data_IF_368764459221
#
_entry.id   IF_368764459221
#
_cell.length_a   1.000
_cell.length_b   1.000
_cell.length_c   1.000
_cell.angle_alpha   90.00
_cell.angle_beta   90.00
_cell.angle_gamma   90.00
#
_symmetry.space_group_name_H-M   'P 1'
#
loop_
_entity.id
_entity.type
_entity.pdbx_description
1 polymer ?
#
# COMPACT_ATOMS: atom_id res chain seq x y z
N UNK A 1 -9.21 29.03 6.02
CA UNK A 1 -9.98 27.96 6.67
C UNK A 1 -9.47 26.92 6.14
N UNK A 2 -8.80 26.25 4.98
CA UNK A 2 -9.08 25.03 5.07
C UNK A 2 -7.35 24.23 5.30
N UNK A 3 -6.37 25.17 5.75
CA UNK A 3 -5.13 24.48 6.26
C UNK A 3 -5.18 24.33 7.24
N UNK A 4 -6.16 24.91 8.44
CA UNK A 4 -6.10 24.31 9.82
C UNK A 4 -7.06 23.15 10.41
N UNK A 5 -7.65 22.40 9.31
CA UNK A 5 -8.24 21.61 9.29
C UNK A 5 -7.17 20.09 8.77
N UNK A 6 -6.23 20.35 7.69
CA UNK A 6 -5.14 19.16 7.69
C UNK A 6 -3.98 19.04 8.77
N UNK A 7 -3.63 20.44 9.12
CA UNK A 7 -2.55 20.20 10.25
C UNK A 7 -3.42 19.18 11.56
N UNK A 8 -4.65 19.60 11.92
CA UNK A 8 -5.57 18.65 13.22
C UNK A 8 -5.37 17.28 12.74
N UNK A 9 -5.85 17.25 11.30
CA UNK A 9 -5.81 15.70 10.94
C UNK A 9 -4.45 14.64 11.05
N UNK A 10 -3.33 15.21 10.49
CA UNK A 10 -2.06 15.00 10.80
C UNK A 10 -1.52 14.71 12.08
N UNK A 11 -1.93 15.80 13.16
CA UNK A 11 -1.43 15.69 14.40
C UNK A 11 -2.42 14.74 14.81
N UNK A 12 -3.33 14.58 14.39
CA UNK A 12 -4.29 13.01 15.00
C UNK A 12 -3.64 11.77 14.57
N UNK A 13 -3.15 11.47 13.17
CA UNK A 13 -2.39 10.22 13.03
C UNK A 13 -1.28 9.97 13.53
N UNK A 14 -0.58 11.05 13.42
CA UNK A 14 0.68 10.98 14.30
C UNK A 14 0.45 10.53 15.91
N UNK A 15 -0.78 11.18 16.58
CA UNK A 15 -0.47 10.75 17.81
C UNK A 15 -1.88 9.24 17.61
N UNK A 16 -2.41 8.44 16.66
CA UNK A 16 -2.45 7.01 16.41
C UNK A 16 -1.05 6.46 16.23
N UNK A 17 -0.52 6.85 15.48
CA UNK A 17 0.63 6.09 15.34
C UNK A 17 1.59 5.91 16.20
N UNK A 18 1.97 7.72 17.44
CA UNK A 18 2.46 7.25 18.43
C UNK A 18 1.43 6.05 19.34
N UNK A 19 0.72 6.11 19.35
CA UNK A 19 -0.16 4.96 20.82
C UNK A 19 -0.18 4.06 19.85
N UNK A 20 -0.22 3.66 18.61
CA UNK A 20 -0.02 2.30 17.98
C UNK A 20 1.26 1.62 18.44
N UNK A 21 2.51 2.54 18.26
CA UNK A 21 4.06 2.41 18.71
C UNK A 21 3.70 2.09 19.96
N UNK A 22 3.16 2.87 21.06
CA UNK A 22 3.05 2.71 22.47
C UNK A 22 2.61 1.54 22.49
N UNK A 23 1.86 0.86 22.10
CA UNK A 23 1.08 -0.26 22.29
C UNK A 23 1.80 -1.51 21.88
N UNK A 24 2.79 -1.25 21.05
CA UNK A 24 3.88 -2.31 20.58
C UNK A 24 5.08 -2.48 21.00
N UNK A 25 5.15 -1.44 22.07
CA UNK A 25 6.38 -1.32 22.88
C UNK A 25 5.73 -2.90 23.93
N UNK A 26 7.98 -2.93 24.01
CA UNK A 26 8.00 -4.61 24.42
C UNK A 26 8.06 -4.72 25.84
N UNK A 27 7.51 -3.52 27.00
CA UNK A 27 6.92 -3.73 27.89
C UNK A 27 5.52 -4.04 28.41
N UNK A 28 4.66 -4.03 27.49
CA UNK A 28 3.91 -4.97 27.47
C UNK A 28 3.92 -6.56 27.75
N UNK A 29 4.61 -7.14 27.55
CA UNK A 29 4.94 -8.60 27.73
C UNK A 29 5.64 -8.77 28.88
N UNK A 30 5.02 -7.57 30.04
CA UNK A 30 5.64 -8.03 31.37
C UNK A 30 4.83 -10.08 31.49
N UNK A 31 6.02 -10.29 32.00
CA UNK A 31 5.84 -11.89 32.36
C UNK A 31 5.35 -12.01 33.65
N UNK A 32 5.31 -10.85 34.65
CA UNK A 32 4.41 -11.19 35.95
C UNK A 32 3.03 -11.00 35.65
N UNK A 33 2.25 -10.21 34.67
CA UNK A 33 1.31 -10.41 34.03
C UNK A 33 0.54 -11.39 33.37
N UNK A 34 1.60 -12.04 32.71
CA UNK A 34 0.88 -13.53 32.02
C UNK A 34 0.45 -14.50 33.37
N UNK A 35 -0.58 -15.01 32.92
CA UNK A 35 -1.31 -15.79 34.67
C UNK A 35 -0.80 -17.14 34.07
N UNK A 36 0.19 -17.70 33.02
CA UNK A 36 0.45 -18.91 32.37
C UNK A 36 2.25 -18.99 32.85
N UNK A 37 2.43 -19.27 33.89
CA UNK A 37 3.91 -20.05 33.61
C UNK A 37 4.28 -21.49 32.98
N UNK A 38 5.00 -21.04 31.75
CA UNK A 38 5.37 -22.42 31.36
C UNK A 38 7.00 -22.27 30.95
N UNK A 39 7.81 -23.40 30.66
CA UNK A 39 9.25 -23.23 30.70
C UNK A 39 9.48 -23.30 28.95
N UNK A 40 8.45 -22.66 27.99
CA UNK A 40 8.75 -22.79 26.64
C UNK A 40 7.69 -21.75 26.16
N UNK A 41 8.31 -20.80 25.56
CA UNK A 41 6.78 -19.73 24.78
C UNK A 41 7.47 -19.93 23.24
N UNK A 42 6.35 -19.99 22.60
CA UNK A 42 6.57 -19.80 21.08
C UNK A 42 5.96 -18.55 20.68
N UNK A 43 6.75 -17.52 20.21
CA UNK A 43 6.55 -16.30 19.95
C UNK A 43 6.27 -16.42 18.15
N UNK A 44 5.10 -15.88 17.55
CA UNK A 44 4.97 -15.29 15.73
C UNK A 44 4.27 -14.46 15.88
N UNK A 45 5.29 -13.67 14.39
CA UNK A 45 5.17 -12.43 14.50
C UNK A 45 5.32 -12.58 12.59
N UNK A 46 5.08 -11.55 11.93
CA UNK A 46 4.79 -11.82 10.57
C UNK A 46 6.08 -10.37 10.44
N UNK A 47 6.59 -9.50 11.09
CA UNK A 47 7.28 -8.60 11.21
C UNK A 47 8.76 -8.98 12.55
N UNK A 48 10.17 -9.78 12.08
CA UNK A 48 10.56 -10.09 13.35
C UNK A 48 11.54 -9.79 13.26
N UNK A 49 11.73 -8.47 12.60
CA UNK A 49 12.78 -7.27 12.88
C UNK A 49 12.58 -6.24 14.11
N UNK A 50 11.53 -6.25 14.86
CA UNK A 50 11.81 -5.49 15.88
C UNK A 50 12.17 -6.25 16.97
N UNK A 51 11.82 -7.70 17.52
CA UNK A 51 12.57 -8.52 17.70
C UNK A 51 13.97 -8.95 18.01
N UNK A 52 14.25 -8.87 16.97
CA UNK A 52 15.58 -9.07 16.45
C UNK A 52 15.99 -7.76 17.25
N UNK A 53 16.66 -6.56 16.22
CA UNK A 53 16.48 -5.19 16.89
C UNK A 53 16.75 -5.23 18.61
N UNK A 54 15.76 -5.25 18.91
CA UNK A 54 16.00 -5.50 20.85
C UNK A 54 16.57 -6.11 21.65
N UNK A 55 17.15 -7.45 20.82
CA UNK A 55 17.82 -8.54 21.06
C UNK A 55 17.46 -8.95 22.49
N UNK A 56 15.80 -9.19 22.22
CA UNK A 56 15.56 -10.20 23.55
C UNK A 56 15.35 -11.73 22.68
N UNK A 57 15.87 -12.05 21.30
CA UNK A 57 16.02 -13.20 21.10
C UNK A 57 17.29 -12.97 20.41
N UNK A 58 18.14 -14.36 20.53
CA UNK A 58 19.29 -14.78 19.91
C UNK A 58 19.38 -15.18 18.63
N UNK A 59 20.18 -15.09 17.57
CA UNK A 59 19.45 -15.66 16.17
C UNK A 59 19.22 -17.29 15.91
N UNK A 60 19.64 -18.14 16.75
CA UNK A 60 19.77 -19.19 16.53
C UNK A 60 18.33 -19.70 17.30
N UNK A 61 17.84 -18.96 18.24
CA UNK A 61 16.29 -18.97 18.57
C UNK A 61 15.09 -18.50 17.64
N UNK A 62 15.76 -18.02 16.51
CA UNK A 62 14.32 -17.35 15.79
C UNK A 62 14.42 -18.26 14.22
N UNK A 63 13.31 -18.91 13.96
CA UNK A 63 12.98 -19.52 12.36
C UNK A 63 12.20 -18.47 11.68
N UNK A 64 13.28 -18.20 10.46
CA UNK A 64 12.43 -17.17 9.65
C UNK A 64 12.00 -17.77 8.52
N UNK A 65 11.05 -17.94 7.74
CA UNK A 65 10.76 -18.26 6.50
C UNK A 65 10.01 -17.25 5.76
N UNK A 66 10.52 -16.50 4.25
CA UNK A 66 10.49 -15.61 3.98
C UNK A 66 9.67 -16.33 2.60
N UNK A 67 8.96 -15.16 2.17
CA UNK A 67 8.67 -15.57 0.56
C UNK A 67 9.51 -16.21 -0.32
N UNK A 68 10.96 -15.40 -0.47
CA UNK A 68 11.63 -16.11 -1.04
C UNK A 68 12.27 -17.31 -0.82
N UNK A 69 12.11 -17.77 0.14
CA UNK A 69 12.25 -19.28 0.77
C UNK A 69 11.11 -20.03 0.57
N UNK A 70 10.00 -19.74 0.12
CA UNK A 70 9.07 -20.48 -0.34
C UNK A 70 9.00 -20.81 -1.52
N UNK A 71 9.42 -20.13 -2.25
CA UNK A 71 9.42 -19.90 -3.87
C UNK A 71 10.54 -20.83 -4.23
N UNK A 72 11.63 -20.58 -3.79
CA UNK A 72 13.02 -21.48 -3.96
C UNK A 72 12.03 -23.25 -3.43
N UNK A 73 11.66 -23.39 -2.48
CA UNK A 73 11.24 -24.71 -1.98
C UNK A 73 10.67 -25.10 -3.11
N UNK A 74 9.40 -24.54 -3.49
CA UNK A 74 8.60 -24.61 -4.81
C UNK A 74 8.81 -25.27 -5.88
N UNK A 75 9.94 -24.40 -6.02
CA UNK A 75 11.04 -24.73 -7.65
C UNK A 75 11.89 -25.96 -7.11
N UNK A 76 11.98 -25.90 -6.03
CA UNK A 76 13.21 -26.90 -5.65
C UNK A 76 12.26 -28.34 -5.81
N UNK A 77 11.03 -28.25 -5.15
CA UNK A 77 10.12 -29.76 -5.12
C UNK A 77 10.05 -30.52 -5.94
N UNK A 78 10.70 -32.00 -5.78
CA UNK A 78 10.84 -33.07 -6.72
C UNK A 78 9.85 -34.04 -6.44
N UNK A 79 8.93 -34.31 -5.59
CA UNK A 79 7.53 -34.86 -5.63
C UNK A 79 6.40 -34.90 -6.35
N UNK A 80 5.58 -35.87 -6.76
CA UNK A 80 3.96 -35.44 -6.80
C UNK A 80 3.42 -34.39 -6.50
N UNK A 81 3.26 -33.96 -5.14
CA UNK A 81 2.38 -33.38 -4.80
C UNK A 81 3.10 -32.19 -3.82
N UNK A 82 3.49 -31.54 -4.47
CA UNK A 82 4.12 -30.18 -4.08
C UNK A 82 3.06 -28.95 -3.58
N UNK A 83 3.36 -29.27 -2.03
CA UNK A 83 2.85 -28.25 -1.02
C UNK A 83 2.74 -26.89 -1.45
N UNK A 84 3.95 -26.58 -1.76
CA UNK A 84 4.35 -25.09 -2.20
C UNK A 84 3.32 -24.64 -3.44
N UNK A 85 2.48 -25.51 -4.22
CA UNK A 85 1.99 -24.81 -5.74
C UNK A 85 1.04 -24.13 -5.59
N UNK A 86 0.32 -24.17 -4.57
CA UNK A 86 -0.90 -23.00 -4.55
C UNK A 86 -0.16 -21.47 -4.55
N UNK A 87 0.70 -21.73 -3.89
CA UNK A 87 1.33 -20.79 -3.04
C UNK A 87 1.75 -19.32 -4.67
N UNK A 88 1.16 -18.21 -4.65
CA UNK A 88 1.19 -17.26 -5.93
C UNK A 88 2.42 -16.79 -5.94
N UNK A 89 2.64 -16.41 -7.35
CA UNK A 89 4.26 -15.70 -7.44
C UNK A 89 3.80 -14.43 -7.39
N UNK A 90 4.13 -13.39 -6.06
CA UNK A 90 4.35 -11.89 -6.48
C UNK A 90 5.56 -11.00 -7.64
N UNK A 91 5.00 -10.70 -8.38
CA UNK A 91 5.38 -9.87 -9.11
C UNK A 91 5.00 -8.21 -8.66
N UNK A 92 6.83 -8.12 -8.64
CA UNK A 92 6.64 -6.34 -8.28
C UNK A 92 6.95 -4.95 -9.35
N UNK A 93 5.74 -4.47 -9.91
CA UNK A 93 5.60 -3.63 -11.20
C UNK A 93 6.42 -2.09 -10.13
N UNK A 94 6.76 -1.52 -10.76
CA UNK A 94 7.38 0.18 -10.25
C UNK A 94 7.56 0.89 -11.70
N UNK A 95 6.77 1.78 -11.06
CA UNK A 95 6.47 3.01 -12.16
C UNK A 95 7.11 4.57 -11.98
N UNK A 96 7.79 4.89 -12.59
CA UNK A 96 8.21 6.35 -12.41
C UNK A 96 7.36 7.44 -12.44
N UNK A 97 6.96 8.15 -11.22
CA UNK A 97 5.42 9.23 -11.34
C UNK A 97 5.80 10.47 -12.18
N UNK A 98 4.90 10.99 -13.44
CA UNK A 98 5.45 11.97 -13.73
C UNK A 98 5.55 13.54 -13.20
N UNK A 99 5.88 14.16 -13.19
CA UNK A 99 6.67 15.42 -12.25
C UNK A 99 5.31 16.13 -11.47
N UNK A 100 4.60 16.70 -12.37
CA UNK A 100 3.33 17.02 -12.08
C UNK A 100 2.14 16.17 -10.81
N UNK A 101 2.29 14.74 -10.90
CA UNK A 101 1.81 14.04 -9.18
C UNK A 101 3.23 14.63 -8.35
N UNK A 102 4.29 14.00 -8.55
CA UNK A 102 5.62 14.48 -7.93
C UNK A 102 5.92 15.11 -7.19
N UNK A 103 5.65 16.74 -8.09
CA UNK A 103 5.21 18.06 -7.17
C UNK A 103 4.58 18.53 -6.13
N UNK A 104 3.00 17.32 -6.61
CA UNK A 104 2.08 17.76 -5.59
C UNK A 104 2.19 17.09 -4.02
N UNK A 105 2.94 15.42 -4.35
CA UNK A 105 3.38 14.42 -3.36
C UNK A 105 4.80 15.63 -2.60
N UNK A 106 5.85 16.24 -2.98
CA UNK A 106 6.65 17.18 -2.53
C UNK A 106 6.18 18.45 -1.64
N UNK A 107 4.77 18.34 -1.35
CA UNK A 107 4.15 19.64 -1.05
C UNK A 107 3.62 19.57 0.42
N UNK A 108 4.10 17.83 1.05
CA UNK A 108 4.37 17.84 2.56
C UNK A 108 5.22 18.64 3.09
N UNK A 109 5.40 18.17 4.96
CA UNK A 109 5.80 19.62 5.73
C UNK A 109 7.38 19.28 5.45
N UNK A 110 8.22 18.18 5.13
CA UNK A 110 9.36 17.93 4.97
C UNK A 110 9.52 18.11 3.59
N UNK A 111 9.13 18.55 2.52
CA UNK A 111 9.30 18.04 0.78
C UNK A 111 9.25 16.96 0.73
N UNK A 112 9.32 16.11 1.66
CA UNK A 112 9.72 14.68 0.88
C UNK A 112 8.54 14.01 0.26
N UNK A 113 8.47 12.79 -0.17
CA UNK A 113 7.76 12.10 -1.00
C UNK A 113 6.51 11.61 -0.51
N UNK A 114 5.70 11.95 -0.18
CA UNK A 114 3.98 11.59 0.50
C UNK A 114 3.01 12.06 -0.22
N UNK A 115 2.76 10.60 -0.38
CA UNK A 115 1.81 9.89 -0.95
C UNK A 115 0.10 9.98 0.20
N UNK A 116 0.63 10.69 0.96
CA UNK A 116 -0.59 10.47 2.19
C UNK A 116 -1.25 12.28 1.74
N UNK A 117 -0.28 13.20 1.34
CA UNK A 117 -0.30 14.63 0.73
C UNK A 117 -1.34 14.35 -0.76
N UNK A 118 -0.96 13.55 -1.55
CA UNK A 118 -1.15 13.69 -2.88
C UNK A 118 -2.62 13.11 -2.45
N UNK A 119 -2.93 11.63 -1.72
CA UNK A 119 -4.77 11.44 -1.57
C UNK A 119 -4.92 11.75 -0.47
N UNK A 120 -4.44 13.18 -0.20
CA UNK A 120 -5.42 13.50 1.15
C UNK A 120 -6.93 13.61 0.50
N UNK A 121 -7.72 13.91 1.76
CA UNK A 121 -9.02 13.69 0.94
C UNK A 121 -10.21 14.43 2.17
N UNK A 122 -11.14 15.17 2.04
CA UNK A 122 -11.71 15.60 3.15
C UNK A 122 -13.39 15.25 2.70
N UNK A 123 -13.86 15.20 4.35
CA UNK A 123 -15.63 15.26 3.58
C UNK A 123 -16.08 14.19 3.91
N UNK A 124 -17.17 12.82 3.70
CA UNK A 124 -17.87 11.77 4.34
C UNK A 124 -18.87 11.58 3.38
N UNK A 125 -18.57 10.29 2.75
CA UNK A 125 -19.41 9.47 2.29
C UNK A 125 -19.61 10.07 0.96
N UNK A 126 -20.62 10.18 0.16
CA UNK A 126 -20.43 10.62 -1.22
C UNK A 126 -20.11 12.72 -1.18
N UNK A 127 -19.96 13.37 -0.41
CA UNK A 127 -19.11 14.46 -0.24
C UNK A 127 -17.69 14.21 -0.07
N UNK A 128 -17.28 13.12 0.30
CA UNK A 128 -15.51 13.53 -0.17
C UNK A 128 -15.24 13.55 -1.47
N UNK A 129 -14.05 14.32 -1.23
CA UNK A 129 -13.58 14.30 -2.34
C UNK A 129 -12.56 14.91 -2.20
N UNK A 130 -10.61 15.00 -3.26
CA UNK A 130 -9.75 14.84 -2.86
C UNK A 130 -9.43 16.15 -3.29
N UNK A 131 -8.07 16.73 -2.01
CA UNK A 131 -7.72 18.11 -2.35
C UNK A 131 -7.20 18.21 -3.40
N UNK A 132 -6.23 17.43 -4.19
CA UNK A 132 -5.64 17.36 -5.89
C UNK A 132 -6.74 16.30 -6.48
N UNK A 133 -7.80 16.50 -6.44
CA UNK A 133 -8.64 15.91 -7.49
C UNK A 133 -8.71 15.41 -8.83
N UNK A 134 -7.71 16.41 -9.45
CA UNK A 134 -7.21 16.76 -11.26
C UNK A 134 -5.72 16.16 -11.42
N UNK A 135 -5.01 16.03 -10.13
CA UNK A 135 -3.78 15.09 -9.65
C UNK A 135 -4.44 13.41 -9.74
N UNK A 136 -4.92 13.27 -9.00
CA UNK A 136 -5.61 12.03 -8.82
C UNK A 136 -6.19 11.44 -10.27
N UNK A 137 -6.81 12.45 -10.50
CA UNK A 137 -7.86 12.13 -12.07
C UNK A 137 -6.38 11.42 -13.11
N UNK A 138 -5.43 12.62 -13.22
CA UNK A 138 -4.35 12.37 -14.09
C UNK A 138 -3.45 11.06 -13.72
N UNK A 139 -3.33 10.33 -12.55
CA UNK A 139 -2.49 9.01 -12.35
C UNK A 139 -3.83 8.25 -12.47
N UNK A 140 -4.73 8.30 -12.50
CA UNK A 140 -5.92 7.30 -12.52
C UNK A 140 -5.90 6.89 -14.49
N UNK A 141 -5.49 8.45 -15.35
CA UNK A 141 -5.17 8.12 -16.74
C UNK A 141 -3.88 7.07 -16.91
N UNK A 142 -3.17 7.96 -16.13
CA UNK A 142 -1.56 7.09 -16.08
C UNK A 142 -1.76 5.28 -16.19
N UNK A 143 -1.91 5.27 -15.03
CA UNK A 143 -2.66 3.98 -14.51
C UNK A 143 -3.03 2.92 -15.81
N UNK A 144 -3.87 3.60 -16.49
CA UNK A 144 -4.87 3.36 -17.68
C UNK A 144 -4.11 2.98 -18.68
N UNK A 145 -2.62 3.98 -19.00
CA UNK A 145 -2.14 3.84 -19.63
C UNK A 145 -2.73 5.54 -20.96
N UNK A 146 -3.36 5.88 -20.35
CA UNK A 146 -4.00 7.10 -20.84
C UNK A 146 -3.54 8.45 -21.50
N UNK A 147 -2.58 9.06 -20.26
CA UNK A 147 -1.83 10.08 -19.69
C UNK A 147 -0.18 9.45 -20.75
N UNK A 148 -0.19 9.37 -21.91
CA UNK A 148 0.65 9.48 -22.94
C UNK A 148 0.99 10.76 -23.14
N UNK A 149 1.90 11.56 -22.41
CA UNK A 149 2.20 12.92 -22.60
C UNK A 149 2.77 13.17 -24.03
N UNK A 150 2.46 13.80 -24.90
CA UNK A 150 3.37 14.06 -26.15
C UNK A 150 4.51 15.07 -26.16
N UNK A 151 5.04 14.62 -24.88
CA UNK A 151 6.55 15.36 -25.12
C UNK A 151 7.38 14.47 -24.94
N UNK A 152 8.90 14.83 -25.89
CA UNK A 152 9.59 14.30 -26.34
C UNK A 152 10.40 13.17 -25.18
N UNK A 153 9.97 13.17 -23.83
CA UNK A 153 11.00 12.23 -23.02
C UNK A 153 9.84 10.36 -23.33
N UNK A 154 8.81 10.79 -23.61
CA UNK A 154 8.08 9.48 -24.14
C UNK A 154 9.21 8.65 -25.56
N UNK A 155 9.42 9.25 -25.94
CA UNK A 155 10.76 8.39 -27.30
C UNK A 155 11.66 8.23 -26.47
N UNK A 156 12.23 8.64 -25.18
CA UNK A 156 13.34 8.73 -24.27
C UNK A 156 13.02 7.53 -24.09
N UNK A 157 11.81 6.80 -23.17
CA UNK A 157 11.53 5.69 -22.78
C UNK A 157 10.99 4.47 -23.58
N UNK A 158 12.38 3.96 -23.70
CA UNK A 158 12.90 2.74 -24.78
C UNK A 158 11.31 1.50 -24.43
N UNK A 159 11.56 0.38 -25.21
CA UNK A 159 10.96 -0.75 -25.67
C UNK A 159 11.16 -1.70 -23.75
N UNK A 160 11.54 -0.80 -23.31
CA UNK A 160 11.61 -1.90 -21.63
C UNK A 160 10.86 -1.38 -20.69
N UNK A 161 9.91 -0.36 -20.55
CA UNK A 161 9.16 0.16 -19.74
C UNK A 161 7.99 -1.13 -19.88
N UNK A 162 7.46 -1.67 -18.12
CA UNK A 162 6.59 -1.94 -17.85
C UNK A 162 5.19 -1.67 -17.68
N UNK A 163 4.09 -2.61 -18.64
CA UNK A 163 3.19 -2.40 -19.05
C UNK A 163 2.33 -1.21 -17.82
N UNK A 164 1.33 -0.09 -18.02
CA UNK A 164 0.04 0.09 -17.05
C UNK A 164 -0.25 -0.88 -16.60
N UNK A 165 -0.87 -1.10 -15.27
CA UNK A 165 -1.44 -1.84 -15.07
C UNK A 165 -2.97 -2.07 -15.66
N UNK A 166 -3.49 -1.15 -16.04
CA UNK A 166 -4.81 -1.51 -16.95
C UNK A 166 -4.66 -1.10 -18.13
N UNK A 167 -3.55 -1.18 -18.46
CA UNK A 167 -3.06 -0.57 -20.16
C UNK A 167 -3.09 -2.46 -20.70
N UNK A 168 -2.73 -3.12 -20.32
CA UNK A 168 -2.02 -4.41 -21.15
C UNK A 168 -3.29 -4.96 -20.51
N UNK A 169 -3.72 -6.14 -21.60
CA UNK A 169 -4.73 -6.94 -22.01
C UNK A 169 -4.05 -8.24 -21.19
N UNK A 170 -3.12 -8.60 -20.83
CA UNK A 170 -2.47 -9.94 -20.09
C UNK A 170 -2.22 -9.48 -18.62
N UNK A 171 -2.21 -8.03 -18.09
CA UNK A 171 -2.23 -8.10 -16.90
C UNK A 171 -3.80 -7.71 -16.99
N UNK A 172 -4.64 -6.95 -17.17
CA UNK A 172 -6.25 -7.54 -17.13
C UNK A 172 -6.59 -8.42 -16.98
N UNK A 173 -6.32 -9.28 -17.54
CA UNK A 173 -7.02 -10.87 -17.04
C UNK A 173 -6.50 -11.26 -15.72
N UNK A 174 -5.46 -10.99 -15.04
CA UNK A 174 -5.16 -11.12 -13.63
C UNK A 174 -5.28 -10.10 -13.09
N UNK A 175 -5.88 -8.80 -13.10
CA UNK A 175 -6.49 -7.81 -11.93
C UNK A 175 -8.15 -8.12 -12.12
N UNK A 176 -8.73 -8.80 -11.99
CA UNK A 176 -10.13 -9.15 -11.34
C UNK A 176 -10.18 -8.50 -10.16
N UNK A 177 -9.54 -9.10 -9.48
CA UNK A 177 -9.67 -8.19 -7.80
C UNK A 177 -8.50 -7.33 -7.54
N UNK A 178 -8.61 -5.95 -7.62
CA UNK A 178 -7.78 -5.25 -6.77
C UNK A 178 -8.21 -4.38 -5.75
N UNK A 179 -7.10 -4.67 -4.99
CA UNK A 179 -6.86 -3.84 -3.65
C UNK A 179 -6.44 -2.40 -3.39
N UNK A 180 -6.69 -1.62 -3.21
CA UNK A 180 -5.86 -0.11 -2.82
C UNK A 180 -5.85 0.44 -1.47
N UNK A 181 -5.38 0.72 -1.28
CA UNK A 181 -4.39 1.35 -0.15
C UNK A 181 -4.28 2.74 -0.08
N UNK A 182 -5.11 3.52 1.07
CA UNK A 182 -5.42 4.76 0.64
C UNK A 182 -5.49 5.51 2.35
N UNK A 183 -5.03 6.31 2.27
CA UNK A 183 -4.67 6.90 3.58
C UNK A 183 -5.19 7.18 4.40
N UNK A 184 -6.38 7.01 4.41
CA UNK A 184 -7.37 7.64 5.67
C UNK A 184 -9.18 7.37 4.79
N UNK A 185 -10.00 7.26 5.62
CA UNK A 185 -11.12 6.66 5.42
C UNK A 185 -12.08 7.96 4.30
N UNK A 186 -11.70 8.81 4.19
CA UNK A 186 -12.16 9.81 3.54
C UNK A 186 -11.88 9.78 2.12
N UNK A 187 -10.31 9.84 2.35
CA UNK A 187 -9.54 9.13 0.76
C UNK A 187 -10.11 7.75 0.26
N UNK A 188 -10.63 6.82 0.80
CA UNK A 188 -11.45 5.75 0.23
C UNK A 188 -12.46 6.19 -0.43
N UNK A 189 -13.55 6.70 0.17
CA UNK A 189 -14.92 7.45 -0.14
C UNK A 189 -14.74 8.33 -1.13
N UNK A 190 -13.72 9.16 -1.28
CA UNK A 190 -13.24 10.33 -2.33
C UNK A 190 -12.79 9.42 -3.69
N UNK A 191 -11.77 8.18 -3.28
CA UNK A 191 -11.67 7.31 -4.82
C UNK A 191 -12.68 6.68 -5.33
N UNK A 192 -13.71 5.96 -4.37
CA UNK A 192 -15.33 5.81 -5.20
C UNK A 192 -16.18 6.41 -5.89
N UNK A 193 -16.16 8.03 -5.03
CA UNK A 193 -16.89 8.94 -6.21
C UNK A 193 -16.36 9.25 -6.88
N UNK A 194 -14.74 9.96 -7.16
CA UNK A 194 -13.90 9.93 -8.36
C UNK A 194 -14.20 8.72 -9.79
N UNK A 195 -13.81 7.38 -8.76
CA UNK A 195 -14.10 6.49 -10.03
C UNK A 195 -15.59 6.26 -10.44
N UNK A 196 -16.73 6.58 -9.62
CA UNK A 196 -18.20 6.72 -10.43
C UNK A 196 -18.25 7.61 -11.58
N UNK A 197 -17.42 9.15 -11.37
CA UNK A 197 -17.80 9.60 -12.51
C UNK A 197 -17.33 9.62 -13.87
N UNK A 198 -18.16 10.27 -14.64
CA UNK A 198 -18.77 9.64 -15.94
C UNK A 198 -17.02 9.60 -16.95
N UNK A 199 -16.24 10.49 -16.77
CA UNK A 199 -15.69 10.08 -17.04
C UNK A 199 -14.05 8.80 -17.17
N UNK A 200 -14.86 8.26 -16.00
CA UNK A 200 -14.14 7.01 -15.52
C UNK A 200 -14.80 5.50 -15.42
N UNK A 201 -15.77 5.88 -17.16
CA UNK A 201 -16.07 4.47 -17.79
C UNK A 201 -15.68 3.07 -17.34
N UNK A 202 -14.33 3.21 -17.52
CA UNK A 202 -13.15 1.83 -17.48
C UNK A 202 -13.56 1.55 -16.42
N UNK A 203 -13.60 2.26 -15.12
CA UNK A 203 -14.23 1.54 -14.12
C UNK A 203 -15.21 1.26 -13.32
N UNK A 204 -16.33 1.30 -14.33
CA UNK A 204 -17.65 0.84 -14.02
C UNK A 204 -17.78 -0.95 -14.49
N UNK A 205 -17.35 -1.06 -14.94
CA UNK A 205 -17.25 -2.58 -14.73
C UNK A 205 -16.28 -3.32 -13.99
N UNK A 206 -16.12 -2.06 -12.79
CA UNK A 206 -15.34 -3.46 -11.75
C UNK A 206 -16.53 -2.73 -10.10
N UNK A 207 -17.05 -3.55 -9.67
CA UNK A 207 -17.78 -3.34 -8.71
C UNK A 207 -16.67 -2.81 -7.52
N UNK A 208 -17.20 -1.37 -6.76
CA UNK A 208 -16.15 -0.84 -5.75
C UNK A 208 -16.44 -0.76 -4.48
N UNK A 209 -16.01 -1.76 -3.63
CA UNK A 209 -16.10 -1.54 -2.38
C UNK A 209 -15.39 -0.98 -1.17
N UNK A 210 -15.68 -0.27 -0.75
CA UNK A 210 -15.08 0.42 0.46
C UNK A 210 -15.27 -0.23 1.59
N UNK A 211 -13.61 -0.60 1.93
CA UNK A 211 -13.33 -1.25 3.31
C UNK A 211 -12.52 -0.32 4.01
N UNK A 212 -13.77 0.69 4.85
CA UNK A 212 -13.07 1.39 5.77
C UNK A 212 -13.64 1.27 7.27
N UNK A 213 -12.95 1.23 8.59
CA UNK A 213 -13.51 0.74 9.50
C UNK A 213 -13.13 1.88 10.80
#
# INVERSE_FOLDING_TARGET
FADNDWEKEQSKQQKAEEHEMELDSPNYFDEELLPITTDHYLYLSGTPFRAINSGEFIEEQIFNWTYSDEQKAKNAWEGENNPYLALPKMVMLTYQLPDEIREVALKGEFAEFDLNVFFFATGEGEKAKFKYQNEVQKWLDLIRGQLLSTTVDNLKMGADRPPMPFSDANLLGSLLHTLWFLPNVASCYAMRNLLAQPQNTFYHNYQIIVAAG
#
